data_IF_794802094574
#
_entry.id   IF_794802094574
#
_cell.length_a   1.000
_cell.length_b   1.000
_cell.length_c   1.000
_cell.angle_alpha   90.00
_cell.angle_beta   90.00
_cell.angle_gamma   90.00
#
_symmetry.space_group_name_H-M   'P 1'
#
loop_
_entity.id
_entity.type
_entity.pdbx_description
1 polymer ?
#
# COMPACT_ATOMS: atom_id res chain seq x y z
N UNK A 1 -13.92 8.80 -33.47
CA UNK A 1 -15.09 8.35 -32.60
C UNK A 1 -14.11 8.53 -31.13
N UNK A 2 -14.53 9.71 -30.88
CA UNK A 2 -13.61 10.24 -29.45
C UNK A 2 -13.73 9.45 -28.32
N UNK A 3 -12.46 8.96 -27.77
CA UNK A 3 -13.23 8.03 -26.63
C UNK A 3 -13.54 8.56 -25.36
N UNK A 4 -14.52 9.02 -25.26
CA UNK A 4 -14.87 10.07 -23.89
C UNK A 4 -13.91 9.47 -22.71
N UNK A 5 -13.29 10.86 -22.35
CA UNK A 5 -12.60 11.01 -21.33
C UNK A 5 -13.34 10.98 -19.96
N UNK A 6 -13.90 9.91 -19.45
CA UNK A 6 -15.05 9.82 -18.75
C UNK A 6 -14.02 9.01 -17.24
N UNK A 7 -13.24 10.58 -16.75
CA UNK A 7 -13.06 10.10 -14.76
C UNK A 7 -14.17 10.09 -14.10
N UNK A 8 -13.91 8.86 -13.40
CA UNK A 8 -15.14 8.82 -12.63
C UNK A 8 -14.87 8.92 -11.54
N UNK A 9 -14.42 10.46 -10.97
CA UNK A 9 -14.64 11.07 -10.06
C UNK A 9 -15.30 10.61 -8.57
N UNK A 10 -16.70 10.39 -8.54
CA UNK A 10 -17.65 9.58 -7.60
C UNK A 10 -17.13 7.79 -7.41
N UNK A 11 -16.54 7.39 -8.43
CA UNK A 11 -15.95 5.88 -7.86
C UNK A 11 -14.96 6.03 -6.62
N UNK A 12 -14.15 6.86 -7.28
CA UNK A 12 -12.81 7.09 -6.15
C UNK A 12 -13.05 7.75 -5.07
N UNK A 13 -14.43 8.69 -4.62
CA UNK A 13 -14.34 9.56 -3.77
C UNK A 13 -15.27 8.47 -2.90
N UNK A 14 -16.68 7.65 -3.37
CA UNK A 14 -16.84 5.94 -2.85
C UNK A 14 -15.67 5.26 -2.75
N UNK A 15 -14.27 5.24 -2.52
CA UNK A 15 -13.76 3.98 -2.70
C UNK A 15 -12.57 4.42 -1.21
N UNK A 16 -12.81 5.66 -1.30
CA UNK A 16 -11.90 6.47 -0.01
C UNK A 16 -12.63 7.07 1.26
N UNK A 17 -14.22 7.11 0.66
CA UNK A 17 -15.07 7.17 1.89
C UNK A 17 -15.12 5.90 2.47
N UNK A 18 -15.14 5.04 1.64
CA UNK A 18 -14.93 3.29 2.42
C UNK A 18 -14.26 2.93 2.97
N UNK A 19 -12.84 3.01 2.72
CA UNK A 19 -11.50 2.61 3.69
C UNK A 19 -11.36 3.77 4.88
N UNK A 20 -11.82 5.05 4.44
CA UNK A 20 -12.20 5.93 6.09
C UNK A 20 -12.89 5.33 6.59
N UNK A 21 -14.22 5.00 6.37
CA UNK A 21 -15.32 4.46 7.14
C UNK A 21 -14.92 3.15 8.29
N UNK A 22 -13.93 2.54 7.30
CA UNK A 22 -13.77 1.32 7.79
C UNK A 22 -12.16 1.00 8.57
N UNK A 23 -11.54 2.23 8.70
CA UNK A 23 -11.22 2.74 9.88
C UNK A 23 -9.45 3.06 9.20
N UNK A 24 -9.20 3.42 8.40
CA UNK A 24 -8.17 4.28 7.63
C UNK A 24 -7.97 5.43 8.41
N UNK A 25 -6.87 6.02 8.92
CA UNK A 25 -6.12 6.92 9.36
C UNK A 25 -5.79 7.90 8.12
N UNK A 26 -5.15 7.49 7.06
CA UNK A 26 -4.54 7.83 5.96
C UNK A 26 -5.29 7.22 4.65
N UNK A 27 -5.27 7.56 3.60
CA UNK A 27 -5.64 7.30 2.54
C UNK A 27 -4.86 7.75 1.71
N UNK A 28 -4.53 7.51 0.65
CA UNK A 28 -3.34 7.45 -0.41
C UNK A 28 -3.80 7.89 -1.37
N UNK A 29 -3.33 8.95 -1.61
CA UNK A 29 -3.96 9.93 -3.33
C UNK A 29 -3.55 8.14 -4.45
N UNK A 30 -4.82 8.18 -5.45
CA UNK A 30 -5.02 7.14 -5.93
C UNK A 30 -3.52 7.51 -7.69
N UNK A 31 -2.51 7.27 -7.17
CA UNK A 31 -1.45 8.51 -8.08
C UNK A 31 -0.52 7.46 -8.55
N UNK A 32 -0.36 5.86 -8.43
CA UNK A 32 0.56 4.74 -8.49
C UNK A 32 0.33 4.50 -9.95
N UNK A 33 2.02 4.64 -10.71
CA UNK A 33 1.73 4.62 -12.23
C UNK A 33 1.31 6.28 -12.84
N UNK A 34 0.90 7.16 -12.14
CA UNK A 34 0.76 8.27 -12.71
C UNK A 34 1.96 9.13 -12.99
N UNK A 35 2.92 8.74 -13.46
CA UNK A 35 4.32 8.84 -13.97
C UNK A 35 3.98 9.00 -16.03
N UNK A 36 4.53 10.06 -16.20
CA UNK A 36 4.23 10.27 -17.53
C UNK A 36 4.80 9.21 -18.54
N UNK A 37 6.17 8.69 -17.99
CA UNK A 37 6.56 7.59 -18.90
C UNK A 37 5.65 6.00 -18.81
N UNK A 38 4.50 6.33 -17.68
CA UNK A 38 3.92 5.04 -17.22
C UNK A 38 3.09 5.37 -18.22
N UNK A 39 1.98 6.38 -18.11
CA UNK A 39 0.97 6.54 -18.71
C UNK A 39 0.72 6.83 -20.70
N UNK A 40 2.69 6.94 -20.93
CA UNK A 40 2.81 7.31 -22.40
C UNK A 40 2.48 5.64 -22.82
N UNK A 41 2.50 4.72 -22.08
CA UNK A 41 3.03 3.42 -22.47
C UNK A 41 1.12 2.89 -23.12
N UNK A 42 0.00 4.04 -22.36
CA UNK A 42 -1.02 3.65 -22.95
C UNK A 42 -1.56 5.00 -23.89
N UNK A 43 -0.47 5.78 -24.50
CA UNK A 43 -0.86 6.99 -25.26
C UNK A 43 -1.69 8.16 -23.99
N UNK A 44 -1.36 8.24 -22.86
CA UNK A 44 -2.21 9.18 -21.74
C UNK A 44 -0.78 9.83 -21.29
N UNK A 45 0.31 9.90 -21.90
CA UNK A 45 1.20 11.13 -21.09
C UNK A 45 1.20 12.64 -20.91
N UNK A 46 0.13 12.87 -21.93
CA UNK A 46 0.28 14.09 -21.91
C UNK A 46 -1.31 14.44 -21.10
N UNK A 47 -1.80 14.06 -19.92
CA UNK A 47 -2.81 13.56 -19.07
C UNK A 47 -2.19 13.33 -17.48
N UNK A 48 -0.72 13.73 -17.64
CA UNK A 48 -0.18 12.93 -16.62
C UNK A 48 -0.39 14.20 -15.30
N UNK A 49 -0.47 15.54 -15.51
CA UNK A 49 -0.68 16.73 -14.30
C UNK A 49 -2.14 16.51 -14.17
N UNK A 50 -2.78 16.68 -15.52
CA UNK A 50 -4.55 16.77 -14.89
C UNK A 50 -4.99 15.49 -14.27
N UNK A 51 -4.22 13.97 -14.07
CA UNK A 51 -4.84 12.87 -13.73
C UNK A 51 -4.37 13.00 -12.12
N UNK A 52 -3.22 13.00 -11.84
CA UNK A 52 -2.52 13.27 -10.73
C UNK A 52 -3.20 14.35 -9.54
N UNK A 53 -3.54 15.99 -10.50
CA UNK A 53 -4.65 17.02 -9.42
C UNK A 53 -6.02 16.35 -9.26
N UNK A 54 -6.55 15.61 -10.12
CA UNK A 54 -7.79 14.91 -10.27
C UNK A 54 -7.80 14.04 -9.26
N UNK A 55 -7.00 12.94 -8.82
CA UNK A 55 -6.82 12.17 -8.10
C UNK A 55 -6.95 13.05 -6.36
N UNK A 56 -5.85 13.70 -6.27
CA UNK A 56 -5.82 14.75 -5.81
C UNK A 56 -6.62 15.19 -4.80
N UNK A 57 -7.60 16.16 -5.69
CA UNK A 57 -8.64 17.17 -5.12
C UNK A 57 -9.84 16.06 -5.10
N UNK A 58 -9.42 14.53 -5.57
CA UNK A 58 -11.00 13.92 -4.72
C UNK A 58 -10.95 13.68 -3.03
N UNK A 59 -9.69 13.31 -2.95
CA UNK A 59 -8.64 12.89 -1.55
C UNK A 59 -8.70 14.01 -0.94
N UNK A 60 -9.10 14.43 0.62
CA UNK A 60 -9.17 15.27 1.28
C UNK A 60 -8.17 15.47 2.23
N UNK A 61 -7.67 14.43 3.06
CA UNK A 61 -6.74 14.25 3.97
C UNK A 61 -5.80 12.94 4.24
N UNK A 62 -4.69 13.32 3.20
CA UNK A 62 -4.50 11.97 1.97
C UNK A 62 -2.77 12.30 2.01
N UNK A 63 -1.79 11.31 2.01
CA UNK A 63 -0.51 11.01 1.76
C UNK A 63 -0.64 11.40 -0.09
N UNK A 64 0.08 12.17 -0.43
CA UNK A 64 0.80 11.97 -2.07
C UNK A 64 1.22 10.25 -2.38
N UNK A 65 1.15 10.10 -3.43
CA UNK A 65 1.75 9.09 -4.44
C UNK A 65 2.73 9.11 -4.90
N UNK A 66 4.02 8.28 -5.10
CA UNK A 66 4.85 8.32 -6.21
C UNK A 66 5.16 6.72 -5.96
N UNK A 67 4.94 6.23 -7.27
CA UNK A 67 5.68 4.65 -7.60
C UNK A 67 7.57 4.67 -8.14
N UNK A 68 7.47 3.61 -8.27
CA UNK A 68 8.44 3.00 -9.37
C UNK A 68 7.94 3.51 -10.43
N UNK A 69 8.47 4.15 -11.61
CA UNK A 69 8.80 4.70 -12.89
C UNK A 69 9.30 3.78 -13.69
N UNK A 70 10.20 2.62 -12.94
CA UNK A 70 10.83 1.38 -14.35
C UNK A 70 11.83 2.31 -15.13
N UNK A 71 12.04 3.34 -15.20
CA UNK A 71 12.80 4.01 -16.22
C UNK A 71 14.11 4.36 -15.34
N UNK A 72 14.72 4.49 -14.08
CA UNK A 72 16.03 4.45 -13.57
C UNK A 72 16.60 3.45 -13.61
N UNK A 73 18.00 3.60 -13.97
CA UNK A 73 19.34 3.04 -14.14
C UNK A 73 20.20 2.93 -13.21
N UNK A 74 21.18 2.18 -12.73
CA UNK A 74 22.05 2.45 -12.40
C UNK A 74 23.36 2.88 -13.37
N UNK A 75 24.06 3.76 -12.74
CA UNK A 75 24.86 4.62 -12.80
C UNK A 75 24.77 5.23 -14.84
N UNK A 76 23.57 5.51 -15.43
CA UNK A 76 22.70 5.88 -16.06
C UNK A 76 22.29 7.60 -15.74
N UNK A 77 23.19 8.73 -16.02
CA UNK A 77 22.80 10.11 -15.41
C UNK A 77 21.50 10.49 -16.47
N UNK A 78 20.98 10.08 -17.92
CA UNK A 78 20.25 10.63 -18.31
C UNK A 78 19.03 10.30 -18.19
N UNK A 79 19.22 9.08 -17.31
CA UNK A 79 17.83 7.84 -17.10
C UNK A 79 17.62 8.95 -15.42
N UNK A 80 18.48 8.85 -14.96
CA UNK A 80 18.06 9.70 -13.15
C UNK A 80 17.46 10.94 -13.76
N UNK A 81 18.22 11.65 -14.63
CA UNK A 81 17.26 13.13 -15.17
C UNK A 81 16.40 13.03 -15.26
N UNK A 82 15.70 11.88 -16.09
CA UNK A 82 14.26 11.39 -16.66
C UNK A 82 13.63 11.48 -15.81
N UNK A 83 13.87 10.47 -14.61
CA UNK A 83 13.35 10.02 -13.42
C UNK A 83 13.44 11.02 -12.38
N UNK A 84 14.02 11.97 -11.91
CA UNK A 84 13.64 13.31 -11.50
C UNK A 84 12.49 13.43 -11.87
N UNK A 85 12.31 14.70 -13.35
CA UNK A 85 11.57 15.51 -13.81
C UNK A 85 10.30 15.16 -13.64
N UNK A 86 10.13 13.21 -14.40
CA UNK A 86 8.94 12.72 -13.60
C UNK A 86 8.61 12.73 -12.29
N UNK A 87 9.04 12.68 -11.19
CA UNK A 87 8.92 13.03 -9.79
C UNK A 87 8.55 14.07 -9.70
N UNK A 88 9.09 14.71 -9.89
CA UNK A 88 8.85 16.65 -9.49
C UNK A 88 7.76 16.88 -10.55
N UNK A 89 7.54 16.39 -11.98
CA UNK A 89 6.01 16.66 -12.21
C UNK A 89 4.59 16.47 -11.54
N UNK A 90 4.94 14.86 -10.99
CA UNK A 90 3.79 14.02 -10.08
C UNK A 90 4.07 14.74 -8.66
N UNK A 91 5.21 15.48 -7.79
CA UNK A 91 5.08 16.18 -6.80
C UNK A 91 4.20 16.98 -6.49
N UNK A 92 4.49 18.57 -8.09
CA UNK A 92 3.88 19.31 -8.34
C UNK A 92 2.40 19.04 -8.70
N UNK A 93 2.22 17.67 -9.32
CA UNK A 93 0.53 17.77 -9.55
C UNK A 93 -0.10 17.19 -8.47
N UNK A 94 0.01 16.88 -7.16
CA UNK A 94 -0.37 16.16 -5.65
C UNK A 94 -0.44 17.58 -4.66
N UNK A 95 -1.07 18.92 -5.15
CA UNK A 95 -0.56 19.78 -3.97
C UNK A 95 -1.56 19.68 -2.71
N UNK A 96 -1.17 20.32 -1.66
CA UNK A 96 -2.53 19.82 -0.73
C UNK A 96 -2.27 18.46 0.41
N UNK A 97 -1.25 18.11 -0.02
CA UNK A 97 -1.14 16.78 0.66
C UNK A 97 -0.40 16.98 1.80
N UNK A 98 -0.17 16.21 2.82
CA UNK A 98 0.38 16.08 4.32
C UNK A 98 2.22 15.61 4.33
N UNK A 99 2.29 14.71 3.57
CA UNK A 99 3.31 13.72 3.26
C UNK A 99 3.02 12.92 2.05
N UNK A 100 4.92 12.52 1.44
CA UNK A 100 4.30 11.37 0.53
C UNK A 100 4.82 9.99 0.95
N UNK A 101 4.11 9.56 0.08
CA UNK A 101 4.47 7.72 -0.06
C UNK A 101 5.18 7.57 -1.47
N UNK A 102 6.30 7.62 -1.04
CA UNK A 102 7.13 6.23 -2.36
C UNK A 102 6.99 5.29 -2.43
N UNK A 103 5.80 4.24 -3.12
CA UNK A 103 5.98 2.99 -2.81
C UNK A 103 6.28 2.25 -4.00
N UNK A 104 6.55 0.58 -3.63
CA UNK A 104 7.09 -0.22 -4.27
C UNK A 104 8.11 0.02 -4.86
N UNK A 105 9.69 0.39 -4.79
CA UNK A 105 10.58 0.46 -5.07
C UNK A 105 11.23 -1.06 -5.32
N UNK A 106 12.21 -1.25 -6.65
CA UNK A 106 12.90 -2.07 -6.48
C UNK A 106 14.14 -1.91 -6.08
N UNK A 107 14.60 -0.90 -6.79
CA UNK A 107 16.08 -0.20 -6.70
C UNK A 107 16.22 0.67 -5.65
N UNK A 108 16.95 0.61 -4.54
CA UNK A 108 17.33 1.57 -3.68
C UNK A 108 17.88 2.79 -4.55
N UNK A 109 18.95 2.75 -5.49
CA UNK A 109 19.08 4.16 -6.28
C UNK A 109 17.77 5.25 -6.57
N UNK A 110 17.28 4.20 -6.76
CA UNK A 110 15.63 4.84 -7.53
C UNK A 110 15.01 5.79 -6.48
N UNK A 111 14.72 4.57 -5.14
CA UNK A 111 14.56 5.09 -4.10
C UNK A 111 14.74 6.28 -3.29
N UNK A 112 16.19 6.09 -3.39
CA UNK A 112 17.33 7.74 -2.67
C UNK A 112 16.52 8.76 -3.39
N UNK A 113 16.12 8.23 -5.26
CA UNK A 113 16.31 9.77 -5.96
C UNK A 113 14.44 10.10 -5.70
N UNK A 114 13.96 9.28 -5.53
CA UNK A 114 12.64 9.66 -4.94
C UNK A 114 12.53 10.57 -4.05
N UNK A 115 13.45 9.97 -3.09
CA UNK A 115 13.48 10.54 -1.36
C UNK A 115 13.89 12.52 -1.46
N UNK A 116 14.67 12.03 -2.24
CA UNK A 116 15.58 13.61 -2.68
C UNK A 116 14.36 14.43 -3.47
N UNK A 117 13.59 14.04 -4.51
CA UNK A 117 12.53 14.79 -5.23
C UNK A 117 11.80 15.03 -4.32
N UNK A 118 11.14 14.55 -3.31
CA UNK A 118 9.89 14.84 -2.27
C UNK A 118 10.89 16.02 -1.30
N UNK A 119 11.80 15.77 -0.93
CA UNK A 119 12.75 16.94 -0.19
C UNK A 119 12.73 18.07 -0.73
N UNK A 120 13.16 17.97 -1.92
CA UNK A 120 13.67 19.31 -2.76
C UNK A 120 12.11 19.98 -3.18
N UNK A 121 11.72 19.39 -3.43
CA UNK A 121 10.53 19.59 -4.47
C UNK A 121 9.05 20.25 -3.63
N UNK A 122 8.92 19.40 -2.44
CA UNK A 122 7.80 20.31 -1.78
C UNK A 122 8.33 20.30 -0.33
N UNK A 123 9.57 19.92 0.23
CA UNK A 123 9.35 20.53 1.85
C UNK A 123 8.90 19.17 2.53
N UNK A 124 8.00 18.16 1.78
CA UNK A 124 7.29 17.14 2.93
C UNK A 124 7.64 16.16 3.35
N UNK A 125 7.12 15.90 4.97
CA UNK A 125 7.88 14.67 5.23
C UNK A 125 7.68 13.62 3.85
N UNK A 126 8.60 12.24 4.28
CA UNK A 126 8.69 11.13 3.03
C UNK A 126 8.68 10.00 3.67
N UNK A 127 7.75 8.94 3.12
CA UNK A 127 7.73 7.75 4.02
C UNK A 127 7.96 6.98 2.10
N UNK A 128 9.02 5.91 2.33
CA UNK A 128 9.38 5.31 1.37
C UNK A 128 9.46 3.99 1.47
N UNK A 129 9.14 2.77 0.61
CA UNK A 129 8.86 1.85 1.00
C UNK A 129 9.07 0.73 0.09
N UNK A 130 10.27 -0.22 -0.14
CA UNK A 130 11.00 -1.15 -0.92
C UNK A 130 9.91 -2.44 -1.48
N UNK A 131 9.97 -3.10 -1.73
CA UNK A 131 9.27 -4.25 -2.27
C UNK A 131 10.13 -5.20 -3.02
N UNK A 132 10.34 -6.35 -2.37
CA UNK A 132 11.17 -7.55 -2.44
C UNK A 132 10.59 -8.83 -3.46
N UNK A 133 11.17 -9.34 -4.29
CA UNK A 133 10.12 -10.40 -5.18
C UNK A 133 10.85 -11.91 -4.41
N UNK A 134 11.94 -12.55 -5.07
CA UNK A 134 12.76 -13.87 -4.82
C UNK A 134 13.04 -13.44 -3.50
N UNK A 135 14.16 -12.98 -3.37
CA UNK A 135 14.92 -12.17 -2.01
C UNK A 135 15.06 -11.12 -1.74
N UNK A 136 15.45 -11.20 -0.53
CA UNK A 136 15.15 -9.98 0.40
C UNK A 136 16.21 -8.78 0.24
N UNK A 137 16.78 -8.96 -0.95
CA UNK A 137 17.44 -8.15 -1.38
C UNK A 137 16.99 -7.15 -2.69
N UNK A 138 17.60 -6.38 -3.37
CA UNK A 138 17.14 -5.31 -4.57
C UNK A 138 18.08 -5.86 -5.52
N UNK A 139 17.91 -5.87 -6.52
CA UNK A 139 18.56 -5.88 -7.90
C UNK A 139 19.87 -5.12 -8.03
N UNK A 140 20.03 -3.63 -7.73
CA UNK A 140 21.50 -2.92 -7.00
C UNK A 140 21.93 -3.70 -5.76
N UNK A 141 21.92 -4.52 -5.61
CA UNK A 141 22.57 -5.51 -4.47
C UNK A 141 22.60 -5.27 -2.82
N UNK A 142 21.26 -4.53 -2.33
CA UNK A 142 21.00 -4.52 -1.38
C UNK A 142 19.75 -4.71 -0.11
N UNK A 143 20.18 -5.57 1.04
CA UNK A 143 19.42 -5.70 2.05
C UNK A 143 18.52 -5.36 2.16
N UNK A 144 17.17 -5.71 2.66
CA UNK A 144 15.79 -5.09 3.64
C UNK A 144 16.59 -4.11 4.66
N UNK A 145 17.64 -4.44 5.51
CA UNK A 145 18.05 -3.17 6.48
C UNK A 145 19.10 -2.44 6.10
N UNK A 146 20.20 -2.73 4.88
CA UNK A 146 20.74 -2.06 4.30
C UNK A 146 19.83 -0.37 3.64
N UNK A 147 18.76 -1.01 2.89
CA UNK A 147 18.11 -0.28 2.35
C UNK A 147 17.37 0.85 3.27
N UNK A 148 16.65 0.04 4.95
CA UNK A 148 16.68 1.32 5.41
C UNK A 148 17.68 1.88 6.36
N UNK A 149 18.78 1.74 6.55
CA UNK A 149 19.66 2.00 7.29
C UNK A 149 19.65 3.65 5.90
N UNK A 150 20.05 3.53 4.65
CA UNK A 150 20.43 4.11 4.13
C UNK A 150 19.47 5.34 3.49
N UNK A 151 18.03 4.95 3.96
CA UNK A 151 16.93 5.90 3.24
C UNK A 151 16.60 6.34 4.67
N UNK A 152 17.00 6.41 5.65
CA UNK A 152 17.04 6.54 7.05
C UNK A 152 18.30 7.48 7.39
N UNK A 153 19.42 7.40 7.04
CA UNK A 153 20.43 8.47 6.79
C UNK A 153 20.21 9.35 6.08
N UNK A 154 19.99 9.04 4.87
CA UNK A 154 19.35 10.06 4.17
C UNK A 154 17.84 11.25 3.82
N UNK A 155 17.55 10.44 5.53
CA UNK A 155 16.55 11.45 6.06
C UNK A 155 15.00 11.05 5.51
N UNK A 156 14.91 9.83 5.42
CA UNK A 156 13.45 9.71 5.05
C UNK A 156 12.41 9.70 6.57
N UNK A 157 11.24 10.13 6.83
CA UNK A 157 10.68 9.52 7.83
C UNK A 157 9.88 8.53 8.68
N UNK A 158 9.27 7.79 7.34
CA UNK A 158 9.23 6.56 7.72
C UNK A 158 9.84 5.60 6.42
N UNK A 159 10.27 4.29 7.25
CA UNK A 159 11.03 3.37 5.81
C UNK A 159 9.97 2.19 6.07
N UNK A 160 9.80 1.47 4.97
CA UNK A 160 9.12 -0.09 5.10
C UNK A 160 9.03 -0.75 3.66
N UNK A 161 8.49 -1.58 3.96
CA UNK A 161 8.17 -2.82 2.96
C UNK A 161 6.68 -2.53 2.38
N UNK A 162 6.35 -3.24 1.25
CA UNK A 162 4.89 -2.94 1.05
C UNK A 162 5.14 -4.29 -0.68
N UNK A 163 3.69 -4.43 -0.43
CA UNK A 163 3.69 -5.63 -1.92
C UNK A 163 4.11 -6.50 -2.26
N UNK A 164 4.25 -7.39 -3.24
CA UNK A 164 4.97 -9.03 -3.96
C UNK A 164 4.60 -9.98 -2.67
N UNK A 165 4.70 -9.65 -1.10
CA UNK A 165 4.66 -11.00 -0.39
C UNK A 165 3.77 -10.48 0.98
N UNK A 166 2.84 -12.12 1.09
CA UNK A 166 1.88 -12.23 2.01
C UNK A 166 2.39 -11.57 3.44
N UNK A 167 1.66 -12.13 4.40
CA UNK A 167 1.75 -11.15 5.87
C UNK A 167 3.14 -12.35 6.52
N UNK A 168 3.33 -13.63 6.40
CA UNK A 168 4.10 -14.56 6.60
C UNK A 168 5.44 -14.27 6.16
N UNK A 169 5.68 -14.02 4.94
CA UNK A 169 6.54 -13.79 4.34
C UNK A 169 7.65 -12.49 4.46
N UNK A 170 6.71 -11.42 4.88
CA UNK A 170 7.01 -9.90 5.82
C UNK A 170 7.42 -9.74 6.77
N UNK A 171 7.26 -10.50 7.69
CA UNK A 171 8.00 -10.46 8.96
C UNK A 171 9.43 -10.44 9.25
N UNK A 172 10.17 -11.20 8.36
CA UNK A 172 11.34 -11.61 8.75
C UNK A 172 11.71 -9.90 7.67
N UNK A 173 11.42 -9.50 6.77
CA UNK A 173 11.74 -8.20 6.64
C UNK A 173 11.37 -6.97 7.64
N UNK A 174 10.75 -7.16 7.84
CA UNK A 174 9.58 -6.23 9.39
C UNK A 174 11.49 -6.21 10.31
N UNK A 175 11.64 -7.20 10.31
CA UNK A 175 12.96 -7.58 11.25
C UNK A 175 13.85 -7.09 10.80
N UNK A 176 14.61 -7.32 9.64
CA UNK A 176 15.75 -6.65 9.28
C UNK A 176 15.48 -5.01 9.21
N UNK A 177 14.50 -4.43 8.64
CA UNK A 177 14.51 -2.91 8.73
C UNK A 177 14.76 -2.61 10.34
N UNK A 178 13.50 -3.14 11.00
CA UNK A 178 14.11 -2.68 12.34
C UNK A 178 15.53 -2.76 13.40
N UNK A 179 16.01 -3.93 12.59
CA UNK A 179 17.32 -3.90 12.88
C UNK A 179 18.40 -2.57 12.43
N UNK A 180 17.95 -2.57 11.44
CA UNK A 180 19.15 -1.34 10.86
C UNK A 180 18.36 0.38 11.09
N UNK A 181 17.15 0.63 11.40
CA UNK A 181 16.93 1.93 11.93
C UNK A 181 15.83 1.80 13.47
N UNK A 182 16.10 2.80 13.69
CA UNK A 182 14.89 3.26 15.04
C UNK A 182 13.87 4.17 14.52
N UNK A 183 13.95 4.93 13.09
CA UNK A 183 12.80 5.70 12.86
C UNK A 183 11.33 5.18 12.50
N UNK A 184 10.11 5.51 12.09
CA UNK A 184 9.20 5.16 12.02
C UNK A 184 9.19 4.02 10.90
N UNK A 185 8.29 2.45 10.92
CA UNK A 185 8.46 1.93 9.99
C UNK A 185 6.77 1.65 9.48
N UNK A 186 6.82 1.24 8.11
CA UNK A 186 5.63 0.95 7.65
C UNK A 186 6.01 -0.61 6.89
N UNK A 187 4.75 -1.32 6.81
CA UNK A 187 4.78 -2.74 6.90
C UNK A 187 3.06 -2.83 5.65
N UNK A 188 3.19 -3.06 4.43
CA UNK A 188 2.16 -2.91 3.60
C UNK A 188 1.88 -4.31 2.49
N UNK A 189 1.92 -5.56 3.72
CA UNK A 189 1.75 -7.02 2.40
C UNK A 189 0.57 -6.84 1.66
N UNK A 190 0.90 -8.18 0.65
CA UNK A 190 -0.18 -8.28 -0.12
C UNK A 190 -1.35 -9.46 0.81
N UNK A 191 -2.92 -9.03 0.48
CA UNK A 191 -3.50 -9.96 0.90
C UNK A 191 -3.85 -11.22 -0.14
N UNK A 192 -2.61 -11.64 -0.78
CA UNK A 192 -2.77 -12.84 -1.45
C UNK A 192 -1.38 -13.90 -1.37
N UNK A 193 -2.32 -15.37 -0.56
CA UNK A 193 -1.47 -16.06 0.17
C UNK A 193 -0.17 -16.47 -0.73
N UNK A 194 1.11 -16.36 -0.94
CA UNK A 194 2.64 -17.12 -1.30
C UNK A 194 2.64 -18.04 -0.40
N UNK A 195 3.73 -18.63 -1.66
CA UNK A 195 4.24 -20.21 -1.18
C UNK A 195 5.70 -20.10 -0.79
N UNK A 196 6.29 -21.06 -0.47
CA UNK A 196 7.94 -21.22 -0.23
C UNK A 196 8.75 -21.28 -1.12
N UNK A 197 7.48 -21.89 -2.25
CA UNK A 197 7.97 -22.43 -3.80
C UNK A 197 7.86 -20.99 -4.87
N UNK A 198 6.96 -20.21 -4.04
CA UNK A 198 7.02 -18.41 -4.91
C UNK A 198 6.66 -17.50 -3.87
N UNK A 199 7.07 -16.60 -3.50
CA UNK A 199 7.58 -15.81 -2.36
C UNK A 199 7.27 -14.55 -2.56
N UNK A 200 6.64 -14.26 -4.03
CA UNK A 200 5.45 -13.14 -3.94
C UNK A 200 4.57 -13.30 -5.33
N UNK A 201 4.00 -12.85 -5.00
CA UNK A 201 2.40 -13.12 -5.67
C UNK A 201 2.45 -13.31 -7.06
N UNK A 202 3.55 -12.10 -7.61
CA UNK A 202 3.21 -12.04 -8.93
C UNK A 202 4.27 -12.90 -10.04
N UNK A 203 4.85 -13.96 -9.22
CA UNK A 203 5.38 -14.92 -9.68
C UNK A 203 4.40 -16.20 -9.92
N UNK A 204 3.42 -15.91 -9.17
CA UNK A 204 2.44 -17.35 -9.52
C UNK A 204 1.61 -17.26 -10.44
N UNK A 205 1.63 -19.06 -10.96
CA UNK A 205 1.00 -19.15 -12.72
C UNK A 205 -0.28 -18.48 -12.36
N UNK A 206 -0.79 -18.66 -11.38
CA UNK A 206 -2.26 -17.42 -11.23
C UNK A 206 -2.61 -16.03 -11.81
N UNK A 207 -1.21 -15.10 -12.02
CA UNK A 207 -1.30 -13.92 -12.09
C UNK A 207 -1.21 -13.47 -13.17
N UNK A 208 -1.80 -12.63 -13.86
CA UNK A 208 -2.82 -11.75 -13.77
C UNK A 208 -3.74 -12.10 -12.89
N UNK A 209 -4.58 -13.04 -13.36
CA UNK A 209 -6.12 -13.09 -13.69
C UNK A 209 -7.08 -14.08 -12.89
N UNK A 210 -5.99 -15.31 -11.94
CA UNK A 210 -6.82 -16.21 -11.22
C UNK A 210 -6.39 -16.41 -9.82
N UNK A 211 -5.83 -14.83 -9.46
CA UNK A 211 -5.59 -15.05 -8.12
C UNK A 211 -6.66 -15.26 -6.50
N UNK A 212 -7.76 -15.26 -7.36
CA UNK A 212 -9.11 -15.37 -6.05
C UNK A 212 -9.23 -16.75 -5.36
N UNK A 213 -8.79 -17.14 -5.65
CA UNK A 213 -8.29 -18.70 -4.79
C UNK A 213 -7.66 -18.63 -3.66
N UNK A 214 -6.28 -17.59 -4.10
CA UNK A 214 -5.09 -16.95 -3.11
C UNK A 214 -5.61 -15.88 -2.25
N UNK A 215 -6.97 -15.16 -2.46
CA UNK A 215 -6.75 -13.69 -1.56
C UNK A 215 -6.95 -14.68 -0.07
N UNK A 216 -6.65 -14.08 0.73
CA UNK A 216 -6.05 -14.03 2.43
C UNK A 216 -7.62 -13.84 2.91
N UNK A 217 -7.99 -13.93 4.27
CA UNK A 217 -9.19 -13.43 4.44
C UNK A 217 -8.81 -12.34 5.60
N UNK A 218 -10.02 -11.39 6.24
CA UNK A 218 -10.00 -10.72 6.95
C UNK A 218 -8.91 -10.87 8.32
N UNK A 219 -9.87 -11.93 8.60
CA UNK A 219 -8.92 -12.17 10.00
C UNK A 219 -7.39 -12.65 9.97
N UNK A 220 -7.00 -13.53 9.05
CA UNK A 220 -5.41 -13.02 8.57
C UNK A 220 -4.90 -12.01 8.37
N UNK A 221 -5.61 -10.97 7.81
CA UNK A 221 -5.32 -9.73 8.21
C UNK A 221 -4.58 -9.14 9.24
N UNK A 222 -5.91 -9.60 10.10
CA UNK A 222 -6.16 -8.80 11.28
C UNK A 222 -4.69 -9.08 12.32
N UNK A 223 -4.51 -10.84 12.23
CA UNK A 223 -3.35 -11.18 12.62
C UNK A 223 -1.99 -10.45 12.35
N UNK A 224 -2.28 -10.15 11.19
CA UNK A 224 -1.18 -9.23 10.60
C UNK A 224 -0.41 -8.12 11.28
N UNK A 225 -1.98 -7.38 11.38
CA UNK A 225 -1.88 -6.13 12.34
C UNK A 225 -1.50 -5.83 13.47
N UNK A 226 -1.60 -7.10 14.11
CA UNK A 226 -1.43 -7.45 15.39
C UNK A 226 0.24 -7.59 15.94
N UNK A 227 0.33 -8.39 14.74
CA UNK A 227 1.92 -9.00 14.71
C UNK A 227 2.62 -7.86 14.45
N UNK A 228 2.22 -7.28 13.33
CA UNK A 228 3.56 -6.19 12.80
C UNK A 228 3.38 -4.78 13.87
N UNK A 229 2.26 -4.11 14.82
CA UNK A 229 2.27 -3.71 15.92
C UNK A 229 3.36 -4.28 16.78
N UNK A 230 3.06 -5.31 17.13
CA UNK A 230 4.11 -6.07 18.40
C UNK A 230 5.53 -6.06 17.47
N UNK A 231 5.97 -6.09 16.61
CA UNK A 231 7.00 -6.15 15.88
C UNK A 231 7.56 -4.24 15.86
N UNK A 232 6.65 -3.39 16.38
CA UNK A 232 7.15 -2.12 16.26
C UNK A 232 6.80 -1.36 14.93
N UNK A 233 5.92 -2.09 13.87
CA UNK A 233 5.76 -1.21 12.74
C UNK A 233 4.43 -0.05 13.16
N UNK A 234 4.78 1.02 12.64
CA UNK A 234 3.77 2.24 12.92
C UNK A 234 2.63 2.49 11.93
N UNK A 235 3.39 2.76 10.35
CA UNK A 235 2.52 2.55 9.39
C UNK A 235 1.93 1.56 9.38
N UNK A 236 0.68 0.47 9.28
CA UNK A 236 -0.10 -0.62 9.66
C UNK A 236 -1.02 -0.53 8.44
N UNK A 237 -0.47 -1.22 6.87
CA UNK A 237 -1.76 -1.20 6.00
C UNK A 237 -1.81 -2.33 5.27
N UNK A 238 -1.91 -2.21 3.74
CA UNK A 238 -1.80 -3.52 3.26
C UNK A 238 -2.33 -3.32 1.56
N UNK A 239 -1.88 -3.73 0.75
CA UNK A 239 -2.06 -3.51 -0.69
C UNK A 239 -2.72 -4.36 -1.27
N UNK A 240 -1.79 -5.43 -2.66
CA UNK A 240 -3.09 -5.72 -4.04
C UNK A 240 -3.69 -7.32 -2.72
N UNK A 241 -4.69 -7.17 -3.51
CA UNK A 241 -5.82 -8.15 -2.81
C UNK A 241 -6.95 -7.77 -1.61
N UNK A 242 -6.36 -6.38 -1.44
CA UNK A 242 -6.62 -5.88 -0.06
C UNK A 242 -8.23 -5.50 0.10
N UNK A 243 -8.71 -4.89 0.29
CA UNK A 243 -10.37 -4.32 0.70
C UNK A 243 -10.67 -3.76 2.12
N UNK A 244 -12.15 -3.25 2.13
CA UNK A 244 -12.31 -2.60 3.22
C UNK A 244 -12.59 -3.18 3.87
N UNK A 245 -12.95 -4.93 3.75
CA UNK A 245 -13.52 -5.58 4.85
C UNK A 245 -12.23 -6.30 5.46
N UNK A 246 -11.14 -5.69 5.05
CA UNK A 246 -9.44 -6.20 5.39
C UNK A 246 -9.30 -5.28 6.33
N UNK A 247 -9.34 -3.70 5.41
CA UNK A 247 -9.01 -2.77 6.15
C UNK A 247 -9.46 -2.79 7.71
N UNK A 248 -11.18 -2.37 7.84
CA UNK A 248 -11.88 -2.81 8.84
C UNK A 248 -11.73 -3.90 10.05
N UNK A 249 -11.15 -5.31 9.89
CA UNK A 249 -10.58 -6.27 10.47
C UNK A 249 -9.60 -5.90 10.95
N UNK A 250 -8.48 -5.30 10.27
CA UNK A 250 -7.45 -5.03 10.88
C UNK A 250 -7.57 -3.76 11.86
N UNK A 251 -8.44 -2.78 11.74
CA UNK A 251 -8.75 -1.50 12.54
C UNK A 251 -9.11 -1.79 13.78
N UNK A 252 -10.08 -3.33 13.66
CA UNK A 252 -10.32 -3.56 14.94
C UNK A 252 -9.50 -4.21 15.89
N UNK A 253 -8.56 -5.22 15.25
CA UNK A 253 -7.75 -5.95 16.09
C UNK A 253 -7.17 -4.78 16.48
N UNK A 254 -6.69 -3.47 15.60
CA UNK A 254 -5.59 -2.59 16.21
C UNK A 254 -6.46 -1.84 17.53
N UNK A 255 -7.93 -2.28 17.96
CA UNK A 255 -8.73 -1.34 18.77
C UNK A 255 -9.19 -0.10 18.64
N UNK A 256 -9.16 0.36 16.71
CA UNK A 256 -9.15 1.42 16.07
C UNK A 256 -11.02 1.66 16.14
N UNK A 257 -11.69 0.70 16.11
CA UNK A 257 -13.00 0.08 15.55
C UNK A 257 -13.38 -0.12 16.62
N UNK A 258 -15.02 -0.07 17.11
CA UNK A 258 -15.92 -0.49 18.03
C UNK A 258 -16.04 -1.90 17.34
N UNK A 259 -16.47 -3.21 18.42
CA UNK A 259 -16.80 -4.10 17.66
C UNK A 259 -18.51 -3.85 17.53
N UNK A 260 -18.71 -4.41 16.45
CA UNK A 260 -20.14 -4.00 15.95
C UNK A 260 -20.77 -4.39 17.07
N UNK A 261 -22.38 -3.70 16.83
CA UNK A 261 -22.75 -3.75 18.47
C UNK A 261 -23.28 -5.13 18.45
N UNK A 262 -22.73 -6.07 19.23
CA UNK A 262 -23.48 -7.28 19.97
C UNK A 262 -24.95 -7.42 19.52
N UNK A 263 -25.04 -8.01 18.38
CA UNK A 263 -26.88 -8.30 18.23
C UNK A 263 -27.03 -9.50 19.34
N UNK A 264 -28.54 -9.18 19.97
CA UNK A 264 -28.83 -9.75 20.84
C UNK A 264 -30.42 -10.61 20.65
N UNK A 265 -30.60 -11.92 20.53
CA UNK A 265 -31.46 -12.21 20.70
C UNK A 265 -32.82 -11.94 20.84
N UNK A 266 -34.14 -11.35 20.19
CA UNK A 266 -35.40 -10.70 20.66
C UNK A 266 -36.12 -11.15 19.94
N UNK A 267 -36.65 -12.57 20.94
CA UNK A 267 -37.47 -13.46 20.18
C UNK A 267 -38.77 -12.64 19.50
N UNK A 268 -39.40 -11.83 20.48
CA UNK A 268 -40.68 -10.68 20.13
C UNK A 268 -40.46 -9.99 18.92
N UNK A 269 -39.35 -9.76 18.50
CA UNK A 269 -38.84 -9.03 17.14
C UNK A 269 -38.38 -9.65 15.89
N UNK A 270 -38.75 -9.32 14.82
CA UNK A 270 -38.07 -9.55 13.52
C UNK A 270 -36.97 -10.21 13.74
N UNK A 271 -35.99 -10.80 13.18
CA UNK A 271 -35.09 -11.40 13.51
C UNK A 271 -33.90 -11.86 12.18
N UNK A 272 -32.49 -11.78 11.61
CA UNK A 272 -32.02 -12.31 10.43
C UNK A 272 -32.15 -13.86 10.52
N UNK A 273 -31.32 -14.13 9.77
CA UNK A 273 -31.26 -15.49 9.13
C UNK A 273 -29.51 -16.26 9.79
N UNK A 274 -28.89 -15.02 9.99
CA UNK A 274 -27.69 -15.42 11.31
C UNK A 274 -28.72 -15.87 12.25
N UNK A 275 -29.20 -14.93 12.65
CA UNK A 275 -30.16 -14.88 14.31
C UNK A 275 -30.64 -16.65 14.57
N UNK A 276 -31.65 -16.48 13.28
CA UNK A 276 -32.26 -17.97 13.33
C UNK A 276 -31.29 -19.17 12.93
N UNK A 277 -29.65 -18.89 12.43
CA UNK A 277 -29.07 -20.22 12.43
C UNK A 277 -28.09 -20.42 13.68
N UNK A 278 -28.05 -19.53 14.74
CA UNK A 278 -26.90 -19.37 15.53
C UNK A 278 -27.26 -20.25 17.13
N UNK A 279 -28.82 -20.10 17.26
CA UNK A 279 -29.53 -21.18 17.90
C UNK A 279 -29.73 -22.81 17.24
N UNK A 280 -28.91 -23.38 16.21
CA UNK A 280 -28.97 -24.62 15.93
C UNK A 280 -27.63 -24.76 15.74
N UNK A 281 -26.81 -24.03 15.44
CA UNK A 281 -25.45 -24.42 15.29
C UNK A 281 -25.00 -24.59 16.43
N UNK A 282 -24.85 -23.91 17.72
CA UNK A 282 -24.57 -24.26 18.53
C UNK A 282 -25.42 -25.48 19.65
N UNK A 283 -25.91 -26.25 18.63
CA UNK A 283 -26.94 -27.80 18.84
C UNK A 283 -26.02 -29.08 19.06
N UNK A 284 -24.66 -28.73 19.01
CA UNK A 284 -23.60 -30.21 18.92
C UNK A 284 -22.54 -29.66 19.44
N UNK A 285 -21.91 -29.54 20.98
CA UNK A 285 -20.90 -30.32 21.50
C UNK A 285 -20.34 -29.77 23.07
N UNK A 286 -21.39 -30.77 23.47
CA UNK A 286 -20.74 -31.07 25.14
C UNK A 286 -19.09 -31.14 24.68
#
# INVERSE_FOLDING_TARGET
MGHRRRFHSGAIRELYSEMVNAGADVIQVMAFYGSRAKLESVGKGDLTEVLNEMATRVAREVAGDLSTTLSWREDDADAAQLTSRMLDEQIEAQPGVDFFIGETFHHLGEALLCLERIKHTSGLPAMITMSFRADATTPDGFTAGECAAKLSDAGADIVGVNCMRDPERTYPIIGELRGATDIYLAAQPVAHACSNATLWFTGSSAFPDRLEPTRMTRYQMADFAVRARDLGVNYIGSCCGSGAVHVREMARALGKVSVDPHWSPDPDNPMSDTEYNRRRVRGSDD
#
